data_IF_261342962667
#
_entry.id   IF_261342962667
#
_cell.length_a   1.000
_cell.length_b   1.000
_cell.length_c   1.000
_cell.angle_alpha   90.00
_cell.angle_beta   90.00
_cell.angle_gamma   90.00
#
_symmetry.space_group_name_H-M   'P 1'
#
loop_
_entity.id
_entity.type
_entity.pdbx_description
1 polymer ?
#
# COMPACT_ATOMS: atom_id res chain seq x y z
N UNK A 1 -29.53 40.92 -17.77
CA UNK A 1 -29.78 39.23 -16.69
C UNK A 1 -28.63 38.60 -17.08
N UNK A 2 -27.60 38.45 -16.04
CA UNK A 2 -26.48 37.64 -16.21
C UNK A 2 -26.72 36.60 -14.93
N UNK A 3 -26.70 35.60 -15.11
CA UNK A 3 -26.71 34.72 -14.20
C UNK A 3 -25.22 34.29 -13.56
N UNK A 4 -25.69 34.52 -12.32
CA UNK A 4 -24.39 34.21 -11.55
C UNK A 4 -23.83 33.12 -11.17
N UNK A 5 -22.33 32.87 -11.66
CA UNK A 5 -21.59 31.93 -11.47
C UNK A 5 -21.01 31.52 -10.20
N UNK A 6 -21.52 30.77 -9.30
CA UNK A 6 -21.19 29.62 -8.12
C UNK A 6 -19.76 29.59 -7.89
N UNK A 7 -18.76 29.83 -7.29
CA UNK A 7 -17.79 29.93 -7.05
C UNK A 7 -17.64 28.84 -5.95
N UNK A 8 -16.95 27.72 -6.85
CA UNK A 8 -16.07 26.19 -6.40
C UNK A 8 -14.95 27.32 -5.15
N UNK A 9 -15.31 26.56 -3.94
CA UNK A 9 -14.10 27.09 -2.68
C UNK A 9 -13.78 25.72 -2.30
N UNK A 10 -13.00 25.58 -2.61
CA UNK A 10 -11.98 24.56 -1.64
C UNK A 10 -11.91 24.89 -0.47
N UNK A 11 -11.91 23.47 0.21
CA UNK A 11 -12.62 23.41 1.54
C UNK A 11 -11.09 23.66 2.49
N UNK A 12 -10.60 24.67 2.73
CA UNK A 12 -9.21 24.61 3.59
C UNK A 12 -9.69 25.01 4.88
N UNK A 13 -9.60 24.11 5.67
CA UNK A 13 -9.86 24.64 7.52
C UNK A 13 -8.63 25.44 7.62
N UNK A 14 -8.84 26.67 8.10
CA UNK A 14 -8.15 27.89 8.76
C UNK A 14 -7.67 26.91 10.26
N UNK A 15 -6.26 26.57 10.48
CA UNK A 15 -5.97 26.54 11.91
C UNK A 15 -6.02 28.10 12.29
N UNK A 16 -6.84 28.85 13.69
CA UNK A 16 -6.43 30.12 14.12
C UNK A 16 -5.12 29.07 14.97
N UNK A 17 -4.46 30.44 15.13
CA UNK A 17 -2.88 31.08 15.99
C UNK A 17 -3.50 31.19 16.96
N UNK A 18 -3.20 29.77 18.12
CA UNK A 18 -2.85 31.13 19.50
C UNK A 18 -0.62 30.05 19.79
N UNK A 19 -0.44 31.17 20.41
CA UNK A 19 1.37 31.11 20.75
C UNK A 19 1.04 30.21 21.75
N UNK A 20 2.09 29.03 21.73
CA UNK A 20 2.24 28.84 23.18
C UNK A 20 3.63 27.85 22.80
N UNK A 21 5.14 28.56 23.17
CA UNK A 21 6.09 27.97 23.18
C UNK A 21 5.82 26.01 23.34
N UNK A 22 5.55 25.05 22.63
CA UNK A 22 5.54 23.67 22.50
C UNK A 22 7.19 23.51 22.49
N UNK A 23 7.62 22.07 23.54
CA UNK A 23 8.84 22.26 23.16
C UNK A 23 8.87 20.96 22.13
N UNK A 24 9.75 20.61 21.00
CA UNK A 24 10.27 19.86 20.25
C UNK A 24 9.37 18.58 20.13
N UNK A 25 8.33 17.90 20.38
CA UNK A 25 7.72 16.83 20.36
C UNK A 25 8.15 15.82 18.99
N UNK A 26 8.21 14.81 18.93
CA UNK A 26 9.26 13.86 18.13
C UNK A 26 7.99 13.99 16.93
N UNK A 27 8.99 13.99 16.23
CA UNK A 27 8.54 13.86 14.39
C UNK A 27 7.56 13.18 14.03
N UNK A 28 6.94 12.62 14.83
CA UNK A 28 6.44 11.00 14.57
C UNK A 28 4.96 11.23 14.39
N UNK A 29 3.75 11.21 13.47
CA UNK A 29 2.40 11.18 13.69
C UNK A 29 1.96 10.41 14.20
N UNK A 30 0.82 10.46 14.76
CA UNK A 30 -0.11 9.77 15.49
C UNK A 30 -0.24 8.08 15.25
N UNK A 31 -0.30 8.20 13.93
CA UNK A 31 -0.34 6.63 12.98
C UNK A 31 0.69 6.28 12.97
N UNK A 32 2.01 6.78 12.87
CA UNK A 32 3.09 6.01 12.48
C UNK A 32 3.67 4.83 14.56
N UNK A 33 2.86 5.73 15.24
CA UNK A 33 3.36 5.37 16.63
C UNK A 33 1.91 4.41 17.09
N UNK A 34 0.85 4.02 15.91
CA UNK A 34 0.25 2.45 16.32
C UNK A 34 0.71 1.66 15.48
N UNK A 35 1.98 2.03 15.19
CA UNK A 35 2.57 0.88 14.05
C UNK A 35 3.85 0.47 14.53
N UNK A 36 4.39 0.69 15.50
CA UNK A 36 5.50 0.56 16.39
C UNK A 36 6.26 -0.84 15.85
N UNK A 37 5.20 -1.54 16.33
CA UNK A 37 6.40 -3.25 15.98
C UNK A 37 6.03 -3.39 14.15
N UNK A 38 5.22 -2.54 13.02
CA UNK A 38 5.41 -2.67 12.03
C UNK A 38 6.75 -1.65 10.91
N UNK A 39 7.40 -2.87 10.57
CA UNK A 39 8.55 -2.33 9.44
C UNK A 39 7.99 -2.42 7.66
N UNK A 40 8.72 -1.27 7.44
CA UNK A 40 8.67 -1.35 5.78
C UNK A 40 10.09 -1.74 5.20
N UNK A 41 9.81 -2.98 4.41
CA UNK A 41 11.35 -3.49 3.95
C UNK A 41 11.16 -2.65 2.29
N UNK A 42 11.84 -2.49 1.99
CA UNK A 42 11.91 -2.18 0.28
C UNK A 42 13.17 -2.92 -0.08
N UNK A 43 12.65 -3.47 -1.08
CA UNK A 43 13.73 -4.47 -1.91
C UNK A 43 13.91 -3.11 -3.15
N UNK A 44 15.34 -3.03 -3.92
CA UNK A 44 15.54 -2.25 -4.75
C UNK A 44 16.78 -3.20 -5.37
N UNK A 45 15.76 -3.84 -6.76
CA UNK A 45 17.27 -4.04 -7.49
C UNK A 45 17.94 -3.00 -8.68
N UNK A 46 18.88 -2.88 -8.90
CA UNK A 46 19.72 -2.15 -9.68
C UNK A 46 20.37 -3.02 -10.85
N UNK A 47 20.53 -2.38 -11.97
CA UNK A 47 20.84 -2.67 -13.70
C UNK A 47 22.39 -3.61 -13.55
N UNK A 48 23.09 -2.34 -12.46
CA UNK A 48 24.89 -2.92 -12.18
C UNK A 48 25.13 -3.74 -11.36
N UNK A 49 26.17 -4.43 -10.76
CA UNK A 49 26.58 -4.67 -10.20
C UNK A 49 26.73 -3.74 -9.15
N UNK A 50 26.56 -4.05 -7.59
CA UNK A 50 26.59 -2.64 -6.33
C UNK A 50 28.18 -2.04 -6.47
N UNK A 51 28.62 -1.28 -6.70
CA UNK A 51 30.10 -1.01 -6.24
C UNK A 51 29.62 -0.62 -4.98
N UNK A 52 30.05 -1.41 -3.78
CA UNK A 52 29.92 -1.36 -2.31
C UNK A 52 30.68 -0.25 -1.92
N UNK A 53 31.90 0.46 -2.45
CA UNK A 53 32.67 1.31 -1.83
C UNK A 53 31.61 2.63 -2.23
N UNK A 54 31.11 2.82 -3.12
CA UNK A 54 30.48 4.33 -3.76
C UNK A 54 29.25 3.73 -3.05
N UNK A 55 28.95 3.18 -3.01
CA UNK A 55 27.45 2.40 -2.09
C UNK A 55 27.65 3.14 -0.58
N UNK A 56 28.34 2.92 -0.30
CA UNK A 56 28.65 2.97 1.26
C UNK A 56 28.94 4.64 1.52
N UNK A 57 29.76 4.71 0.72
CA UNK A 57 30.11 6.65 0.54
C UNK A 57 28.69 7.31 0.22
N UNK A 58 27.95 6.88 -0.65
CA UNK A 58 26.86 7.70 -0.70
C UNK A 58 25.79 7.54 0.46
N UNK A 59 25.68 6.42 1.23
CA UNK A 59 24.82 6.21 2.14
C UNK A 59 25.52 6.76 3.12
N UNK A 60 26.90 7.21 3.83
CA UNK A 60 27.21 8.02 4.69
C UNK A 60 26.98 9.73 4.79
N UNK A 61 27.36 9.80 2.99
CA UNK A 61 27.21 11.01 2.78
C UNK A 61 25.92 11.57 2.68
N UNK A 62 24.59 10.93 2.49
CA UNK A 62 23.42 10.91 2.81
C UNK A 62 22.46 11.38 4.15
N UNK A 63 23.33 9.88 5.16
CA UNK A 63 22.91 10.16 6.22
C UNK A 63 23.57 11.44 7.12
N UNK A 64 25.16 11.62 6.72
CA UNK A 64 25.29 12.88 7.58
C UNK A 64 24.47 14.48 6.47
N UNK A 65 23.72 14.02 5.65
CA UNK A 65 22.69 15.43 5.27
C UNK A 65 21.56 15.22 6.19
N UNK A 66 21.19 14.01 6.85
CA UNK A 66 19.57 13.49 7.70
C UNK A 66 20.14 13.31 9.19
N UNK A 67 19.87 14.57 9.98
CA UNK A 67 20.55 14.24 11.31
C UNK A 67 19.07 13.37 11.79
N UNK A 68 17.99 13.28 11.82
CA UNK A 68 16.90 12.40 11.86
C UNK A 68 16.93 11.26 11.79
N UNK A 69 18.18 10.78 10.32
CA UNK A 69 17.96 9.05 10.54
C UNK A 69 19.44 8.67 11.44
N UNK A 70 19.56 9.52 12.48
CA UNK A 70 19.75 9.05 13.69
C UNK A 70 18.51 8.12 14.64
N UNK A 71 18.28 7.04 14.81
CA UNK A 71 17.42 6.36 15.39
C UNK A 71 18.55 6.43 16.56
N UNK A 72 17.30 6.92 17.43
CA UNK A 72 18.00 7.51 18.79
C UNK A 72 17.69 6.41 19.90
N UNK A 73 18.75 4.94 19.92
CA UNK A 73 18.44 3.83 20.72
C UNK A 73 18.13 4.10 21.96
N UNK A 74 16.89 3.52 22.28
CA UNK A 74 16.91 4.12 24.03
C UNK A 74 17.81 3.32 24.82
N UNK A 75 17.80 3.89 25.74
CA UNK A 75 19.05 3.18 26.62
C UNK A 75 18.59 1.66 26.77
N UNK A 76 19.54 0.69 27.36
CA UNK A 76 18.87 -0.57 27.63
C UNK A 76 18.56 -0.19 29.07
N UNK A 77 16.61 -0.11 29.53
CA UNK A 77 16.31 -0.19 30.73
C UNK A 77 15.49 -1.65 30.89
N UNK A 78 15.14 -2.05 31.77
CA UNK A 78 13.68 -2.89 32.75
C UNK A 78 12.54 -2.83 32.16
N UNK A 79 12.94 -1.59 31.41
CA UNK A 79 11.38 -1.53 30.39
C UNK A 79 11.31 -1.70 28.89
N UNK A 80 12.30 -2.00 28.53
CA UNK A 80 12.83 -2.36 27.12
C UNK A 80 12.05 -3.55 26.75
N UNK A 81 11.48 -3.81 25.86
CA UNK A 81 11.13 -5.57 25.94
C UNK A 81 11.80 -6.17 25.15
N UNK A 82 12.44 -6.83 26.08
CA UNK A 82 13.18 -8.19 26.00
C UNK A 82 12.25 -9.32 25.33
N UNK A 83 12.19 -9.16 24.22
CA UNK A 83 11.06 -10.35 23.46
C UNK A 83 10.33 -10.21 22.02
N UNK A 84 11.23 -10.10 21.02
CA UNK A 84 10.36 -10.60 20.09
C UNK A 84 9.33 -12.09 20.30
N UNK A 85 8.20 -11.86 20.40
CA UNK A 85 7.71 -13.11 20.67
C UNK A 85 7.87 -13.99 19.06
N UNK A 86 7.62 -15.21 18.97
CA UNK A 86 7.70 -15.66 18.23
C UNK A 86 7.23 -15.51 16.43
N UNK A 87 7.54 -14.69 15.84
CA UNK A 87 7.09 -13.54 14.65
C UNK A 87 7.21 -14.92 14.04
N UNK A 88 6.13 -15.63 13.24
CA UNK A 88 6.16 -16.10 12.31
C UNK A 88 6.94 -15.92 11.30
N UNK A 89 7.86 -16.62 10.75
CA UNK A 89 8.89 -16.08 9.17
C UNK A 89 8.13 -15.64 8.34
N UNK A 90 8.23 -14.51 8.20
CA UNK A 90 7.32 -13.88 6.73
C UNK A 90 8.66 -14.07 5.68
N UNK A 91 8.68 -14.61 4.39
CA UNK A 91 9.24 -14.47 3.42
C UNK A 91 8.41 -13.58 2.67
N UNK A 92 9.33 -12.24 2.26
CA UNK A 92 9.23 -11.51 1.33
C UNK A 92 9.22 -12.40 -0.68
N UNK A 93 8.78 -12.28 -1.33
CA UNK A 93 8.67 -12.40 -3.04
C UNK A 93 7.78 -11.28 -3.57
N UNK A 94 8.39 -11.66 -4.62
CA UNK A 94 7.98 -10.49 -5.74
C UNK A 94 7.89 -10.74 -6.81
N UNK A 95 6.87 -9.88 -8.10
CA UNK A 95 6.94 -10.77 -9.32
C UNK A 95 6.19 -9.32 -10.03
N UNK A 96 6.92 -9.25 -11.03
CA UNK A 96 6.70 -8.33 -12.43
C UNK A 96 5.41 -8.20 -13.11
N UNK A 97 4.77 -6.89 -13.39
CA UNK A 97 3.39 -7.07 -13.90
C UNK A 97 4.19 -5.87 -14.67
N UNK A 98 3.00 -5.80 -16.45
CA UNK A 98 2.63 -4.75 -17.00
C UNK A 98 1.59 -4.16 -16.74
N UNK A 99 2.69 -2.91 -16.52
CA UNK A 99 1.55 -1.81 -16.30
C UNK A 99 0.91 -1.22 -17.27
N UNK A 100 1.60 -1.06 -18.43
CA UNK A 100 0.35 -0.71 -20.12
C UNK A 100 -0.48 -1.99 -19.89
N UNK A 101 -1.02 -2.93 -19.31
CA UNK A 101 -1.20 -4.34 -19.50
C UNK A 101 -2.38 -3.65 -18.73
N UNK A 102 -2.32 -3.53 -17.52
CA UNK A 102 -2.78 -2.86 -16.22
C UNK A 102 -3.73 -1.45 -16.80
N UNK A 103 -3.44 -0.75 -17.76
CA UNK A 103 -4.29 0.16 -18.42
C UNK A 103 -4.63 0.05 -19.52
N UNK A 104 -4.18 -1.04 -20.05
CA UNK A 104 -5.13 -1.42 -21.39
C UNK A 104 -6.54 -1.79 -20.65
N UNK A 105 -6.52 -2.87 -19.85
CA UNK A 105 -7.94 -3.65 -19.00
C UNK A 105 -8.54 -2.39 -18.28
N UNK A 106 -7.62 -1.23 -17.42
CA UNK A 106 -8.60 -0.29 -16.73
C UNK A 106 -9.48 0.90 -18.13
N UNK A 107 -8.38 0.99 -19.33
CA UNK A 107 -9.41 1.35 -20.51
C UNK A 107 -10.50 0.93 -20.98
N UNK A 108 -10.06 -0.36 -21.38
CA UNK A 108 -11.22 -1.15 -21.83
C UNK A 108 -12.83 -1.41 -20.97
N UNK A 109 -12.41 -1.23 -19.66
CA UNK A 109 -13.20 -1.64 -18.44
C UNK A 109 -13.81 -0.06 -17.86
N UNK A 110 -13.69 0.98 -18.25
CA UNK A 110 -13.44 2.42 -17.99
C UNK A 110 -13.37 2.07 -16.42
N UNK A 111 -12.61 1.70 -15.69
CA UNK A 111 -12.29 1.82 -14.34
C UNK A 111 -11.10 2.27 -14.09
N UNK A 112 -10.77 2.21 -12.88
CA UNK A 112 -8.95 2.81 -12.54
C UNK A 112 -8.15 1.59 -12.13
N UNK A 113 -7.16 2.01 -11.85
CA UNK A 113 -5.84 1.12 -11.79
C UNK A 113 -5.95 0.21 -10.91
N UNK A 114 -6.71 0.88 -9.53
CA UNK A 114 -6.74 -0.20 -8.55
C UNK A 114 -7.98 -0.66 -8.54
N UNK A 115 -8.94 -0.70 -8.96
CA UNK A 115 -9.81 -1.22 -9.60
C UNK A 115 -9.84 -2.80 -10.34
N UNK A 116 -8.48 -2.68 -11.12
CA UNK A 116 -7.82 -3.36 -12.18
C UNK A 116 -6.96 -4.54 -11.05
N UNK A 117 -6.09 -4.01 -9.96
CA UNK A 117 -5.32 -4.62 -9.45
C UNK A 117 -5.60 -5.59 -8.44
N UNK A 118 -7.15 -5.08 -7.47
CA UNK A 118 -7.94 -5.70 -6.77
C UNK A 118 -8.67 -6.60 -7.83
N UNK A 119 -9.07 -6.74 -8.88
CA UNK A 119 -9.64 -7.85 -9.45
C UNK A 119 -8.69 -8.64 -9.98
N UNK A 120 -7.18 -8.61 -10.06
CA UNK A 120 -6.15 -9.41 -10.48
C UNK A 120 -5.94 -10.04 -8.98
N UNK A 121 -6.41 -9.78 -7.65
CA UNK A 121 -5.65 -10.28 -6.78
C UNK A 121 -7.00 -10.97 -6.27
N UNK A 122 -8.62 -10.74 -6.50
CA UNK A 122 -9.61 -11.77 -6.55
C UNK A 122 -9.02 -13.03 -7.12
N UNK A 123 -8.63 -12.91 -8.56
CA UNK A 123 -8.66 -14.28 -9.32
C UNK A 123 -7.84 -14.57 -9.22
N UNK A 124 -6.63 -14.12 -8.56
CA UNK A 124 -5.14 -15.42 -8.02
C UNK A 124 -5.31 -15.81 -7.43
N UNK A 125 -5.96 -15.12 -6.11
CA UNK A 125 -6.04 -15.92 -4.63
C UNK A 125 -7.35 -16.83 -4.58
N UNK A 126 -8.29 -17.02 -6.00
CA UNK A 126 -9.39 -17.62 -5.66
C UNK A 126 -8.86 -19.29 -6.67
N UNK A 127 -8.18 -19.00 -7.64
CA UNK A 127 -7.14 -19.85 -8.32
C UNK A 127 -6.32 -20.72 -7.14
N UNK A 128 -5.31 -19.86 -6.40
CA UNK A 128 -4.60 -20.57 -5.28
C UNK A 128 -5.98 -20.77 -4.64
N UNK A 129 -7.05 -20.71 -3.68
CA UNK A 129 -7.61 -21.37 -2.98
C UNK A 129 -8.21 -22.81 -3.33
N UNK A 130 -9.23 -22.60 -4.40
CA UNK A 130 -9.54 -23.48 -5.37
C UNK A 130 -8.22 -24.89 -5.43
N UNK A 131 -7.54 -24.57 -5.86
CA UNK A 131 -6.37 -25.04 -6.28
C UNK A 131 -5.62 -26.00 -5.02
N UNK A 132 -5.81 -25.44 -4.00
CA UNK A 132 -5.05 -25.81 -3.10
C UNK A 132 -6.16 -26.39 -2.24
N UNK A 133 -7.48 -26.34 -1.65
CA UNK A 133 -8.51 -27.02 -1.23
C UNK A 133 -9.30 -27.98 -1.70
N UNK A 134 -9.15 -28.27 -2.83
CA UNK A 134 -9.59 -29.21 -4.25
C UNK A 134 -11.28 -29.26 -4.22
N UNK A 135 -11.54 -28.01 -3.66
CA UNK A 135 -13.13 -27.56 -3.86
C UNK A 135 -13.75 -27.12 -5.06
N UNK A 136 -14.31 -28.32 -5.41
CA UNK A 136 -14.75 -28.96 -7.35
C UNK A 136 -16.12 -27.68 -7.55
N UNK A 137 -16.71 -27.08 -6.44
CA UNK A 137 -18.13 -26.50 -6.11
C UNK A 137 -16.94 -24.85 -6.32
N UNK A 138 -17.34 -24.68 -8.03
CA UNK A 138 -17.18 -23.24 -8.11
C UNK A 138 -17.65 -22.49 -8.09
N UNK A 139 -19.48 -22.38 -7.73
CA UNK A 139 -20.86 -21.42 -7.45
C UNK A 139 -20.50 -21.13 -5.92
N UNK A 140 -19.37 -21.74 -5.08
CA UNK A 140 -19.12 -21.29 -3.61
C UNK A 140 -18.70 -19.77 -4.07
N UNK A 141 -18.68 -19.10 -2.68
CA UNK A 141 -17.97 -17.87 -2.91
C UNK A 141 -17.79 -17.42 -1.47
N UNK A 142 -16.71 -17.48 -1.04
CA UNK A 142 -16.25 -17.45 0.38
C UNK A 142 -15.88 -15.66 0.48
N UNK A 143 -16.05 -15.05 1.54
CA UNK A 143 -16.01 -13.54 1.71
C UNK A 143 -15.00 -13.49 2.50
N UNK A 144 -13.72 -12.64 2.60
CA UNK A 144 -12.86 -13.04 3.35
C UNK A 144 -13.17 -10.99 4.07
N UNK A 145 -12.20 -10.56 5.17
CA UNK A 145 -11.73 -9.15 5.27
C UNK A 145 -10.14 -8.67 4.79
N UNK A 146 -10.48 -7.90 4.32
CA UNK A 146 -9.08 -6.92 3.68
C UNK A 146 -9.18 -5.68 4.56
N UNK A 147 -8.18 -5.61 5.10
CA UNK A 147 -7.53 -3.60 4.99
C UNK A 147 -6.70 -3.56 3.94
N UNK A 148 -7.31 -2.77 3.44
CA UNK A 148 -6.95 -1.66 2.43
C UNK A 148 -6.28 -0.10 3.04
N UNK A 149 -4.97 -0.22 2.67
CA UNK A 149 -4.44 1.12 3.50
C UNK A 149 -4.46 2.25 2.40
N UNK A 150 -4.91 3.34 2.75
CA UNK A 150 -4.91 4.43 1.58
C UNK A 150 -4.39 5.84 2.28
N UNK A 151 -3.50 6.37 1.67
CA UNK A 151 -2.30 7.74 1.43
C UNK A 151 -3.45 8.01 1.39
N UNK A 152 -3.55 9.69 2.68
CA UNK A 152 -4.50 10.43 3.23
C UNK A 152 -3.93 11.73 2.52
N UNK A 153 -2.71 12.03 2.43
CA UNK A 153 -1.66 12.91 2.23
C UNK A 153 -2.48 13.26 0.45
N UNK A 154 -2.28 15.05 0.62
CA UNK A 154 -3.03 15.42 -0.37
C UNK A 154 -1.41 15.62 -1.78
N UNK A 155 -1.85 15.41 -2.60
CA UNK A 155 -0.55 15.07 -4.26
C UNK A 155 0.38 15.84 -4.09
N UNK A 156 -0.88 17.69 -3.60
CA UNK A 156 0.49 18.62 -3.71
C UNK A 156 1.71 18.64 -2.48
N UNK A 157 1.75 17.71 -1.54
CA UNK A 157 2.55 17.87 -0.57
C UNK A 157 3.72 16.65 -0.98
N UNK A 158 3.83 15.56 -1.51
CA UNK A 158 4.57 14.94 -2.41
C UNK A 158 5.49 16.24 -3.13
N UNK A 159 5.02 17.15 -4.22
CA UNK A 159 5.82 17.45 -4.83
C UNK A 159 6.57 18.79 -4.04
N UNK A 160 6.39 19.04 -2.59
CA UNK A 160 6.56 19.94 -1.85
C UNK A 160 7.65 19.07 -0.90
N UNK A 161 7.65 18.28 -0.66
CA UNK A 161 9.05 16.89 0.10
C UNK A 161 10.00 16.91 -1.15
N UNK A 162 9.81 16.52 -2.30
CA UNK A 162 10.91 16.48 -3.56
C UNK A 162 11.44 17.76 -3.61
N UNK A 163 10.82 19.32 -3.92
CA UNK A 163 11.53 20.53 -4.05
C UNK A 163 11.92 20.98 -2.80
N UNK A 164 11.66 20.39 -1.41
CA UNK A 164 12.72 20.51 -0.44
C UNK A 164 13.18 19.62 -0.32
N UNK A 165 13.47 18.35 -0.72
CA UNK A 165 14.57 17.84 -0.58
C UNK A 165 15.89 17.90 -2.12
N UNK A 166 15.82 18.70 -3.10
CA UNK A 166 16.27 19.14 -3.79
C UNK A 166 16.92 20.91 -3.14
N UNK A 167 16.18 21.25 -2.46
CA UNK A 167 16.76 22.78 -2.15
C UNK A 167 17.20 22.53 -0.77
N UNK A 168 17.63 21.10 -0.14
CA UNK A 168 18.33 21.01 1.31
C UNK A 168 18.03 22.27 1.89
N UNK A 169 16.34 22.97 2.24
CA UNK A 169 15.93 23.79 2.94
C UNK A 169 15.25 22.84 4.21
N UNK A 170 15.20 23.10 5.24
CA UNK A 170 14.17 22.87 5.81
C UNK A 170 12.77 24.18 6.06
N UNK A 171 12.06 23.28 5.02
CA UNK A 171 10.43 23.98 5.15
C UNK A 171 9.73 23.28 6.17
N UNK A 172 8.70 24.04 6.65
CA UNK A 172 7.55 23.51 7.69
C UNK A 172 6.40 22.70 7.25
N UNK A 173 7.13 21.37 5.76
CA UNK A 173 6.54 20.41 5.66
C UNK A 173 6.21 19.73 7.05
N UNK A 174 5.40 19.28 7.22
CA UNK A 174 4.56 18.20 8.45
C UNK A 174 5.39 16.88 7.49
N UNK A 175 6.30 16.72 8.76
CA UNK A 175 6.99 15.27 8.19
C UNK A 175 6.08 14.20 9.25
N UNK A 176 5.10 13.58 8.52
CA UNK A 176 4.48 12.35 9.24
C UNK A 176 3.63 11.39 8.26
N UNK A 177 3.56 10.61 8.39
CA UNK A 177 2.52 9.70 7.43
C UNK A 177 1.06 9.44 7.77
N UNK A 178 0.70 10.11 7.14
CA UNK A 178 -1.15 10.25 6.95
C UNK A 178 -1.25 9.04 6.35
N UNK A 179 -1.72 7.97 7.43
CA UNK A 179 -2.57 6.60 6.24
C UNK A 179 -3.66 6.58 6.89
N UNK A 180 -4.81 6.12 6.14
CA UNK A 180 -6.12 5.72 6.75
C UNK A 180 -6.55 4.12 6.20
N UNK A 181 -7.11 3.64 6.70
CA UNK A 181 -7.22 1.94 6.29
C UNK A 181 -8.45 2.36 6.14
N UNK A 182 -9.76 0.97 4.71
CA UNK A 182 -10.55 0.64 4.72
C UNK A 182 -10.74 -1.03 4.86
N UNK A 183 -11.76 -0.85 5.70
CA UNK A 183 -11.38 -2.60 5.77
C UNK A 183 -12.48 -3.10 4.07
N UNK A 184 -12.01 -3.50 3.21
CA UNK A 184 -12.79 -3.60 2.26
C UNK A 184 -13.16 -5.13 1.94
N UNK A 185 -14.26 -5.80 1.96
CA UNK A 185 -14.60 -7.61 1.50
C UNK A 185 -13.29 -7.72 0.28
N UNK A 186 -13.18 -9.10 0.42
CA UNK A 186 -12.24 -9.75 -0.85
C UNK A 186 -13.51 -10.92 -0.95
N UNK A 187 -13.22 -11.09 -2.01
CA UNK A 187 -14.20 -12.42 -2.56
C UNK A 187 -13.32 -13.80 -3.10
N UNK A 188 -13.62 -14.67 -2.18
CA UNK A 188 -12.47 -15.76 -3.17
C UNK A 188 -14.06 -16.73 -3.94
N UNK A 189 -13.91 -17.20 -5.16
CA UNK A 189 -14.21 -17.10 -5.86
C UNK A 189 -14.46 -17.72 -7.57
N UNK A 190 -14.46 -18.62 -7.79
CA UNK A 190 -14.20 -18.82 -9.53
C UNK A 190 -15.40 -18.16 -10.67
N UNK A 191 -15.39 -17.22 -11.32
CA UNK A 191 -15.99 -17.08 -12.33
C UNK A 191 -15.49 -17.33 -13.67
N UNK A 192 -16.85 -17.29 -14.63
CA UNK A 192 -16.75 -17.86 -15.97
C UNK A 192 -15.79 -16.74 -17.11
N UNK A 193 -16.57 -15.51 -16.67
CA UNK A 193 -15.98 -14.05 -16.80
C UNK A 193 -14.49 -14.13 -15.94
N UNK A 194 -13.50 -13.61 -16.63
CA UNK A 194 -12.72 -13.27 -16.23
C UNK A 194 -12.42 -11.57 -15.32
N UNK A 195 -13.61 -11.16 -16.32
CA UNK A 195 -13.93 -9.96 -16.40
C UNK A 195 -14.69 -8.84 -14.97
N UNK A 196 -15.20 -10.36 -13.98
CA UNK A 196 -16.24 -10.15 -13.54
C UNK A 196 -15.42 -9.70 -12.27
N UNK A 197 -14.12 -10.28 -11.62
CA UNK A 197 -13.61 -9.92 -10.75
C UNK A 197 -13.02 -8.34 -10.72
N UNK A 198 -12.96 -7.79 -11.43
CA UNK A 198 -12.58 -6.39 -11.89
C UNK A 198 -13.97 -5.73 -11.56
N UNK A 199 -15.24 -6.22 -12.27
CA UNK A 199 -16.60 -5.67 -12.18
C UNK A 199 -16.74 -5.31 -10.32
N UNK A 200 -16.24 -6.40 -9.56
CA UNK A 200 -17.21 -6.56 -9.09
C UNK A 200 -15.73 -6.08 -7.64
N UNK A 201 -14.80 -6.26 -8.03
CA UNK A 201 -13.70 -5.24 -7.15
C UNK A 201 -14.05 -3.85 -7.19
N UNK A 202 -14.14 -3.31 -8.41
CA UNK A 202 -14.97 -1.92 -8.49
C UNK A 202 -15.84 -1.40 -8.11
N UNK A 203 -17.21 -2.11 -7.89
CA UNK A 203 -18.73 -2.22 -7.31
C UNK A 203 -18.07 -2.11 -5.50
N UNK A 204 -17.53 -2.77 -5.15
CA UNK A 204 -16.99 -2.84 -3.55
C UNK A 204 -16.13 -1.82 -3.15
N UNK A 205 -15.36 -1.22 -4.10
CA UNK A 205 -14.30 -0.26 -3.95
C UNK A 205 -15.23 1.56 -4.33
N UNK A 206 -15.94 1.37 -5.04
CA UNK A 206 -16.91 2.79 -5.22
C UNK A 206 -18.27 2.44 -4.26
N UNK A 207 -18.47 1.34 -3.52
CA UNK A 207 -19.45 1.76 -2.11
C UNK A 207 -18.92 2.25 -1.15
N UNK A 208 -17.35 2.01 -0.80
CA UNK A 208 -16.12 2.19 0.58
C UNK A 208 -15.70 3.25 -0.12
N UNK A 209 -15.69 4.13 -1.01
CA UNK A 209 -15.27 5.29 -1.38
C UNK A 209 -16.22 6.13 -1.12
N UNK A 210 -17.95 5.69 -1.00
CA UNK A 210 -19.05 6.38 -0.80
C UNK A 210 -19.34 6.29 0.67
N UNK A 211 -19.06 5.27 1.44
CA UNK A 211 -19.15 5.49 3.03
C UNK A 211 -18.15 6.13 3.20
N UNK A 212 -18.19 7.07 4.34
CA UNK A 212 -17.45 7.97 5.43
C UNK A 212 -16.25 6.90 5.89
N UNK A 213 -16.25 5.96 5.62
CA UNK A 213 -15.11 4.88 6.94
C UNK A 213 -13.98 5.30 6.78
N UNK A 214 -13.40 5.69 5.85
CA UNK A 214 -12.03 6.55 5.94
C UNK A 214 -11.78 7.63 7.12
N UNK A 215 -12.98 8.39 6.56
CA UNK A 215 -12.98 9.62 7.64
C UNK A 215 -13.20 9.39 8.90
N UNK A 216 -14.02 8.08 9.27
CA UNK A 216 -14.57 7.69 10.26
C UNK A 216 -13.42 7.16 10.97
N UNK A 217 -12.99 6.46 10.47
CA UNK A 217 -11.92 5.25 11.02
C UNK A 217 -10.09 6.42 11.45
N UNK A 218 -10.65 7.43 10.49
CA UNK A 218 -9.36 8.30 10.98
C UNK A 218 -9.38 9.15 12.50
N UNK A 219 -11.10 9.89 12.07
CA UNK A 219 -11.15 10.52 13.22
C UNK A 219 -11.44 10.10 14.96
N UNK A 220 -11.70 8.27 14.63
CA UNK A 220 -12.14 7.68 15.99
C UNK A 220 -10.81 7.28 16.02
N UNK A 221 -10.08 6.62 15.63
CA UNK A 221 -7.87 6.90 15.96
C UNK A 221 -7.67 7.93 16.60
N UNK A 222 -8.06 9.06 16.17
CA UNK A 222 -7.87 10.36 16.78
C UNK A 222 -7.87 10.66 17.80
N UNK A 223 -9.43 10.28 18.22
CA UNK A 223 -10.06 10.56 19.70
C UNK A 223 -9.39 9.78 20.20
N UNK A 224 -9.58 8.01 19.79
CA UNK A 224 -9.16 6.91 20.86
C UNK A 224 -7.66 7.45 21.11
N UNK A 225 -7.06 7.53 21.01
CA UNK A 225 -5.62 8.36 20.69
C UNK A 225 -5.38 9.32 21.64
N UNK A 226 -6.11 10.07 21.81
CA UNK A 226 -6.04 11.46 22.79
C UNK A 226 -6.57 11.04 23.61
N UNK A 227 -7.89 10.09 23.88
CA UNK A 227 -8.83 9.48 25.27
C UNK A 227 -7.84 9.01 25.98
N UNK A 228 -7.59 7.62 25.21
CA UNK A 228 -6.98 6.65 26.27
C UNK A 228 -5.86 6.17 25.99
N UNK A 229 -5.08 7.08 25.30
CA UNK A 229 -3.36 6.96 25.18
C UNK A 229 -2.79 5.91 23.94
N UNK A 230 -1.51 6.38 23.69
CA UNK A 230 -1.21 5.08 22.85
C UNK A 230 -0.72 3.64 22.80
N UNK A 231 -0.93 3.17 24.16
CA UNK A 231 -1.39 1.56 24.68
C UNK A 231 -2.82 0.86 23.81
N UNK A 232 -3.77 1.71 24.76
CA UNK A 232 -4.93 1.73 24.25
C UNK A 232 -4.72 1.76 22.64
N UNK A 233 -4.75 2.54 22.05
CA UNK A 233 -5.13 2.76 20.87
C UNK A 233 -4.36 1.68 19.55
N UNK A 234 -2.88 1.40 20.13
CA UNK A 234 -1.80 0.51 19.56
C UNK A 234 -2.87 -1.11 19.59
N UNK A 235 -3.25 -1.55 21.24
CA UNK A 235 -3.99 -2.86 21.64
C UNK A 235 -5.14 -2.77 20.49
N UNK A 236 -6.05 -1.62 20.20
CA UNK A 236 -7.16 -1.59 19.34
C UNK A 236 -7.03 -1.82 18.00
N UNK A 237 -5.77 -1.45 17.27
CA UNK A 237 -5.59 -1.37 16.25
C UNK A 237 -5.06 -2.92 15.55
N UNK A 238 -4.12 -3.29 16.92
CA UNK A 238 -3.64 -4.77 16.69
C UNK A 238 -4.12 -5.59 16.68
N UNK A 239 -5.88 -5.45 17.49
CA UNK A 239 -6.84 -6.43 17.57
C UNK A 239 -7.55 -6.26 16.19
N UNK A 240 -7.98 -4.95 15.61
CA UNK A 240 -8.10 -4.88 14.17
C UNK A 240 -7.84 -5.31 13.37
N UNK A 241 -7.02 -5.54 13.21
CA UNK A 241 -5.80 -5.97 11.85
C UNK A 241 -5.67 -7.59 12.32
N UNK A 242 -5.54 -8.07 13.43
CA UNK A 242 -5.49 -9.81 13.53
C UNK A 242 -7.13 -10.41 13.46
N UNK A 243 -8.53 -9.30 13.03
CA UNK A 243 -9.38 -9.86 12.66
C UNK A 243 -9.63 -10.10 11.12
N UNK A 244 -8.77 -9.33 10.85
CA UNK A 244 -8.63 -9.59 9.02
C UNK A 244 -8.00 -10.57 8.41
N UNK A 245 -7.73 -10.98 7.20
CA UNK A 245 -7.61 -12.50 6.53
C UNK A 245 -6.38 -11.98 5.52
N UNK A 246 -5.98 -10.70 4.99
CA UNK A 246 -4.96 -9.98 4.20
C UNK A 246 -5.20 -8.85 4.12
N UNK A 247 -4.01 -8.56 4.69
CA UNK A 247 -3.45 -6.68 3.84
C UNK A 247 -3.48 -6.68 2.49
N UNK A 248 -4.30 -5.67 1.86
CA UNK A 248 -3.74 -5.05 0.64
C UNK A 248 -3.35 -3.57 0.53
N UNK A 249 -2.22 -3.04 -0.16
CA UNK A 249 -1.84 -2.00 -0.34
C UNK A 249 -1.48 -1.69 -1.84
N UNK A 250 -1.67 -0.34 -2.36
CA UNK A 250 -1.08 0.00 -4.15
C UNK A 250 -0.34 1.33 -3.55
N UNK A 251 0.82 1.77 -4.02
CA UNK A 251 1.23 2.91 -4.13
C UNK A 251 1.47 3.14 -5.56
N UNK A 252 1.23 4.53 -5.84
CA UNK A 252 2.11 5.62 -7.03
C UNK A 252 3.82 5.38 -7.00
N UNK A 253 4.94 4.64 -7.53
CA UNK A 253 5.92 4.90 -7.27
C UNK A 253 6.45 5.81 -8.58
N UNK A 254 7.50 6.46 -8.11
CA UNK A 254 8.73 7.20 -9.46
C UNK A 254 7.80 6.52 -11.12
N UNK A 255 8.14 7.65 -11.89
CA UNK A 255 7.87 7.53 -12.99
C UNK A 255 8.82 7.87 -13.98
N UNK A 256 9.91 8.27 -13.32
CA UNK A 256 11.26 8.72 -13.92
C UNK A 256 12.00 7.30 -13.18
N UNK A 257 12.91 6.98 -14.41
CA UNK A 257 14.14 6.26 -13.94
C UNK A 257 14.80 7.34 -12.78
N UNK A 258 15.44 6.31 -11.78
CA UNK A 258 15.80 6.80 -10.29
C UNK A 258 16.97 6.21 -10.14
N UNK A 259 18.18 6.87 -9.32
CA UNK A 259 19.57 6.33 -9.49
C UNK A 259 19.55 6.04 -7.44
N UNK A 260 20.30 5.09 -7.44
CA UNK A 260 20.95 5.15 -5.76
C UNK A 260 22.35 5.28 -5.75
N UNK A 261 22.74 6.22 -5.52
CA UNK A 261 24.60 6.42 -4.91
C UNK A 261 25.68 5.66 -6.29
N UNK A 262 24.67 6.20 -7.41
CA UNK A 262 25.61 6.07 -8.42
C UNK A 262 25.11 4.93 -9.66
N UNK A 263 24.29 4.00 -8.67
CA UNK A 263 23.40 2.66 -9.16
C UNK A 263 22.04 3.22 -10.03
N UNK A 264 22.05 2.67 -11.41
CA UNK A 264 20.20 2.92 -11.89
C UNK A 264 19.45 1.90 -11.44
N UNK A 265 18.26 2.53 -10.66
CA UNK A 265 17.39 1.22 -9.81
C UNK A 265 16.58 0.36 -11.28
N UNK A 266 16.49 -0.73 -11.50
CA UNK A 266 14.99 -1.42 -12.21
C UNK A 266 13.83 -2.18 -11.73
N UNK A 267 13.81 -1.39 -10.33
CA UNK A 267 12.38 -2.01 -9.86
C UNK A 267 12.51 -1.50 -7.98
N UNK A 268 11.50 -1.35 -7.84
CA UNK A 268 11.26 -0.63 -6.14
C UNK A 268 10.14 -1.42 -5.79
N UNK A 269 10.19 -2.49 -4.78
CA UNK A 269 9.45 -2.98 -4.23
C UNK A 269 9.21 -3.28 -2.34
N UNK A 270 8.25 -2.13 -2.20
CA UNK A 270 8.55 -2.31 -1.07
C UNK A 270 7.76 -3.00 -0.04
N UNK A 271 7.94 -3.87 1.40
CA UNK A 271 6.49 -4.66 1.84
C UNK A 271 6.12 -3.74 3.06
N UNK A 272 4.94 -3.99 4.17
CA UNK A 272 5.30 -3.77 5.25
C UNK A 272 5.51 -5.62 5.85
N UNK A 273 6.15 -5.43 6.94
CA UNK A 273 6.78 -6.53 7.61
C UNK A 273 6.20 -6.51 9.50
N UNK A 274 5.62 -7.60 10.07
CA UNK A 274 5.06 -7.50 11.27
C UNK A 274 3.59 -7.19 11.39
N UNK A 275 2.75 -6.94 10.67
CA UNK A 275 1.03 -7.25 10.49
C UNK A 275 0.59 -8.97 11.13
N UNK A 276 -0.26 -9.49 11.63
CA UNK A 276 -0.20 -10.86 11.97
C UNK A 276 -1.24 -11.59 10.85
N UNK A 277 -1.03 -10.87 9.55
CA UNK A 277 -1.93 -11.42 8.82
C UNK A 277 -1.16 -12.12 8.18
N UNK A 278 -1.88 -13.75 7.66
CA UNK A 278 -0.30 -14.86 7.01
C UNK A 278 -0.13 -14.64 5.79
N UNK A 279 -0.86 -13.29 5.06
CA UNK A 279 -0.39 -12.91 3.88
C UNK A 279 -0.84 -11.29 3.66
N UNK A 280 0.35 -10.29 3.00
CA UNK A 280 0.08 -8.95 2.88
C UNK A 280 0.43 -8.73 1.25
N UNK A 281 -0.38 -7.74 0.29
CA UNK A 281 -0.44 -8.07 -1.11
C UNK A 281 -0.22 -6.31 -0.94
N UNK A 282 1.47 -6.56 -1.18
CA UNK A 282 1.60 -4.86 -1.74
C UNK A 282 2.05 -4.43 -3.51
N UNK A 283 1.31 -3.68 -4.05
CA UNK A 283 1.59 -3.41 -5.29
C UNK A 283 2.58 -2.09 -4.95
N UNK A 284 4.02 -1.76 -6.40
CA UNK A 284 4.30 -0.60 -6.87
C UNK A 284 4.48 -0.48 -7.96
N UNK A 285 3.77 0.58 -8.60
CA UNK A 285 4.61 0.62 -9.78
C UNK A 285 6.11 1.79 -10.27
N UNK A 286 6.40 1.31 -10.91
CA UNK A 286 7.86 1.91 -10.79
C UNK A 286 8.01 2.03 -12.99
N UNK A 287 8.56 3.01 -13.24
CA UNK A 287 8.77 3.39 -14.49
C UNK A 287 7.19 3.00 -15.07
N UNK A 288 7.57 1.68 -15.94
CA UNK A 288 6.42 1.17 -17.07
C UNK A 288 6.03 -0.29 -16.17
N UNK A 289 6.54 -0.47 -14.93
CA UNK A 289 5.66 -1.66 -14.67
C UNK A 289 5.14 -1.54 -13.11
N UNK A 290 5.01 -2.43 -12.83
CA UNK A 290 4.08 -2.65 -11.25
C UNK A 290 4.52 -4.32 -10.98
N UNK A 291 5.42 -4.14 -9.92
CA UNK A 291 6.03 -4.89 -8.65
C UNK A 291 4.73 -5.58 -7.89
N UNK A 292 4.50 -7.02 -7.58
CA UNK A 292 3.94 -7.23 -6.67
C UNK A 292 4.70 -7.76 -5.99
N UNK A 293 4.54 -7.05 -4.61
CA UNK A 293 5.35 -7.97 -3.37
C UNK A 293 4.31 -8.78 -2.64
N UNK A 294 4.59 -9.59 -2.07
CA UNK A 294 4.12 -10.87 -1.26
C UNK A 294 4.77 -10.73 -0.37
N UNK A 295 3.99 -10.09 1.41
CA UNK A 295 4.47 -11.00 2.84
C UNK A 295 3.79 -11.70 2.86
N UNK A 296 4.25 -12.93 3.13
CA UNK A 296 2.91 -14.39 3.44
C UNK A 296 4.19 -15.39 4.62
N UNK A 297 3.41 -15.90 5.43
CA UNK A 297 4.17 -16.86 6.18
C UNK A 297 4.39 -18.41 5.43
N UNK A 298 5.75 -18.50 5.56
CA UNK A 298 6.22 -19.60 4.51
C UNK A 298 5.34 -21.33 4.88
N UNK A 299 5.14 -20.90 6.08
CA UNK A 299 4.54 -22.59 6.61
C UNK A 299 2.93 -22.76 6.34
N UNK A 300 2.22 -21.44 6.08
CA UNK A 300 0.94 -21.31 5.28
C UNK A 300 0.57 -21.32 3.95
N UNK A 301 2.04 -20.84 2.70
CA UNK A 301 2.14 -20.40 1.67
C UNK A 301 3.72 -21.44 0.97
N UNK A 302 3.88 -22.68 1.43
CA UNK A 302 4.98 -23.26 1.24
C UNK A 302 5.07 -23.37 -0.65
N UNK A 303 4.18 -23.00 -1.39
CA UNK A 303 3.82 -22.96 -3.15
C UNK A 303 3.92 -21.48 -3.12
N UNK A 304 4.35 -20.59 -2.80
CA UNK A 304 4.13 -19.08 -3.04
C UNK A 304 4.64 -19.06 -4.29
N UNK A 305 5.51 -19.53 -4.94
CA UNK A 305 5.71 -19.26 -6.72
C UNK A 305 4.71 -19.62 -7.12
N UNK A 306 3.76 -21.11 -6.94
CA UNK A 306 2.80 -21.03 -8.32
C UNK A 306 1.36 -19.81 -7.59
N UNK A 307 1.53 -18.81 -6.18
CA UNK A 307 0.53 -17.89 -5.88
C UNK A 307 0.97 -16.47 -7.17
N UNK A 308 2.07 -16.70 -7.25
CA UNK A 308 2.87 -15.93 -7.60
C UNK A 308 2.58 -15.34 -9.47
N UNK A 309 2.55 -16.88 -9.75
CA UNK A 309 1.99 -17.33 -11.36
C UNK A 309 0.67 -16.63 -11.55
N UNK A 310 -0.05 -17.08 -10.07
CA UNK A 310 -1.64 -17.10 -10.35
C UNK A 310 -1.84 -15.36 -10.74
N UNK A 311 -0.75 -14.66 -10.26
CA UNK A 311 -1.63 -13.07 -10.68
C UNK A 311 -0.86 -12.45 -11.64
N UNK A 312 0.08 -13.35 -12.63
CA UNK A 312 0.46 -13.08 -13.87
C UNK A 312 -0.68 -13.54 -14.81
N UNK A 313 -0.73 -14.83 -14.35
CA UNK A 313 -2.20 -15.45 -15.07
C UNK A 313 -2.78 -15.04 -14.89
N UNK A 314 -3.50 -14.76 -14.27
CA UNK A 314 -5.17 -13.25 -13.63
C UNK A 314 -4.96 -12.23 -14.43
N UNK A 315 -3.85 -11.75 -14.59
CA UNK A 315 -3.88 -10.10 -15.69
C UNK A 315 -3.92 -10.40 -17.30
N UNK A 316 -2.92 -11.73 -17.35
CA UNK A 316 -3.26 -12.40 -18.92
C UNK A 316 -4.91 -12.45 -18.93
N UNK A 317 -5.48 -13.50 -18.46
CA UNK A 317 -7.02 -13.34 -18.97
C UNK A 317 -7.71 -12.53 -18.62
N UNK A 318 -7.56 -11.32 -17.80
CA UNK A 318 -8.49 -10.64 -17.59
C UNK A 318 -8.44 -9.46 -19.03
N UNK A 319 -7.01 -9.57 -19.69
CA UNK A 319 -6.55 -9.03 -20.13
C UNK A 319 -7.06 -8.89 -21.92
N UNK A 320 -7.16 -10.53 -21.76
CA UNK A 320 -7.29 -11.26 -23.20
C UNK A 320 -8.60 -11.15 -23.37
N UNK A 321 -9.63 -11.45 -22.04
CA UNK A 321 -11.31 -10.93 -22.12
C UNK A 321 -11.54 -9.37 -22.11
N UNK A 322 -10.89 -8.27 -21.99
CA UNK A 322 -10.98 -6.92 -22.27
C UNK A 322 -10.38 -6.64 -23.36
N UNK A 323 -9.73 -7.63 -23.89
CA UNK A 323 -9.37 -7.03 -25.53
C UNK A 323 -10.86 -7.41 -26.58
N UNK A 324 -11.16 -8.69 -25.97
CA UNK A 324 -12.83 -9.54 -26.77
C UNK A 324 -13.58 -8.17 -26.54
N UNK A 325 -14.18 -7.58 -25.65
CA UNK A 325 -15.14 -6.42 -25.37
C UNK A 325 -14.95 -4.98 -26.17
N UNK A 326 -13.63 -4.76 -26.35
CA UNK A 326 -13.01 -4.18 -27.53
C UNK A 326 -13.05 -4.21 -29.05
N UNK A 327 -13.29 -5.54 -29.21
CA UNK A 327 -13.36 -5.59 -30.63
C UNK A 327 -15.31 -5.68 -31.53
N UNK A 328 -15.86 -5.51 -30.02
CA UNK A 328 -17.51 -5.82 -30.41
C UNK A 328 -17.90 -4.31 -30.45
N UNK A 329 -17.09 -3.34 -29.92
CA UNK A 329 -17.59 -2.12 -29.72
C UNK A 329 -16.87 -1.45 -31.43
N UNK A 330 -16.31 -1.95 -31.96
CA UNK A 330 -16.13 -1.26 -33.23
C UNK A 330 -16.76 -2.54 -34.33
N UNK A 331 -17.23 -2.86 -34.31
CA UNK A 331 -18.72 -4.06 -35.12
C UNK A 331 -19.99 -3.18 -34.72
N UNK A 332 -20.57 -2.45 -34.29
CA UNK A 332 -21.52 -1.81 -33.85
C UNK A 332 -21.27 -0.36 -34.36
#
# INVERSE_FOLDING_TARGET
MEATTLRKRPLSVKRGGAGAEAEVGEPVSPSARLVEDFYIIVLMGASTPLNLPALRAGIEAQLARYPHFRSIQDPHTLFKRVNHAETQRKRIVHRRLSLDDVKFVKNAMKCTVNDVLIGVTYAALSRYHFRKSGETDTHKEIRVRSMLLVNLRPTTSLHACVDMIKSGKESHVEWGNELGFIILPFFIGMHSDPLDYVRKGKKVVDRKKSSLEVVFTHVAAEVIFKVFGLKAASAIFHRMISHTTISFANMTGPVEQVEFCGHPIVFIAPSGYGPPEALTVNYQSYVNTIMINLALDEGHFPDYDELLDDFVESLEHIKDAASRLGMHHRKA
#
